data_IF_556338865466
#
_entry.id   IF_556338865466
#
_cell.length_a   1.000
_cell.length_b   1.000
_cell.length_c   1.000
_cell.angle_alpha   90.00
_cell.angle_beta   90.00
_cell.angle_gamma   90.00
#
_symmetry.space_group_name_H-M   'P 1'
#
loop_
_entity.id
_entity.type
_entity.pdbx_description
1 polymer ?
#
# COMPACT_ATOMS: atom_id res chain seq x y z
N UNK A 1 -6.81 4.15 27.01
CA UNK A 1 -7.21 4.59 25.91
C UNK A 1 -7.89 4.74 25.00
N UNK A 2 -9.24 5.22 24.84
CA UNK A 2 -10.38 5.36 23.83
C UNK A 2 -9.75 5.14 22.19
N UNK A 3 -10.46 4.80 21.45
CA UNK A 3 -10.62 4.55 19.71
C UNK A 3 -10.20 6.10 19.78
N UNK A 4 -10.91 7.11 19.86
CA UNK A 4 -11.06 8.68 19.94
C UNK A 4 -9.64 9.06 20.28
N UNK A 5 -9.15 8.74 20.99
CA UNK A 5 -8.42 9.15 22.01
C UNK A 5 -7.19 9.40 21.07
N UNK A 6 -7.17 7.84 20.53
CA UNK A 6 -6.16 6.88 19.69
C UNK A 6 -5.88 8.04 17.95
N UNK A 7 -7.70 8.22 18.04
CA UNK A 7 -7.36 9.38 16.45
C UNK A 7 -7.04 10.87 17.12
N UNK A 8 -7.18 11.15 18.19
CA UNK A 8 -6.83 12.66 18.45
C UNK A 8 -5.78 12.71 18.37
N UNK A 9 -4.82 11.89 18.97
CA UNK A 9 -3.64 11.95 19.17
C UNK A 9 -2.27 11.46 17.71
N UNK A 10 -3.06 10.62 16.97
CA UNK A 10 -2.69 10.46 15.60
C UNK A 10 -2.84 11.69 15.04
N UNK A 11 -3.99 12.30 14.88
CA UNK A 11 -3.92 13.75 14.46
C UNK A 11 -2.88 14.59 14.85
N UNK A 12 -2.84 14.95 15.73
CA UNK A 12 -2.00 15.84 16.17
C UNK A 12 -0.21 15.39 16.36
N UNK A 13 0.08 14.27 15.87
CA UNK A 13 1.44 13.86 15.71
C UNK A 13 1.51 14.02 13.70
N UNK A 14 0.35 13.83 13.10
CA UNK A 14 0.76 14.17 11.47
C UNK A 14 0.67 15.91 11.56
N UNK A 15 0.01 16.20 12.39
CA UNK A 15 -0.06 17.60 12.13
C UNK A 15 1.44 18.31 12.84
N UNK A 16 1.76 18.04 13.22
CA UNK A 16 3.42 18.14 14.33
C UNK A 16 4.39 18.16 13.17
N UNK A 17 3.87 16.63 12.55
CA UNK A 17 5.11 16.34 11.52
C UNK A 17 5.00 17.21 9.91
N UNK A 18 3.93 17.15 9.66
CA UNK A 18 3.52 18.50 8.44
C UNK A 18 4.42 19.41 8.89
N UNK A 19 3.76 20.38 10.32
CA UNK A 19 4.44 21.62 10.48
C UNK A 19 5.90 21.33 10.68
N UNK A 20 6.57 20.62 11.00
CA UNK A 20 8.34 20.48 11.10
C UNK A 20 8.97 20.37 9.74
N UNK A 21 7.76 19.37 8.86
CA UNK A 21 8.69 19.16 6.99
C UNK A 21 8.20 20.49 6.41
N UNK A 22 7.63 21.59 7.20
CA UNK A 22 7.31 22.79 6.13
C UNK A 22 8.49 23.68 6.34
N UNK A 23 8.99 23.38 7.74
CA UNK A 23 10.28 24.42 8.32
C UNK A 23 11.63 23.51 7.67
N UNK A 24 10.92 22.52 7.50
CA UNK A 24 12.78 22.27 6.49
C UNK A 24 12.81 23.11 5.49
N UNK A 25 13.82 24.03 4.95
CA UNK A 25 14.37 24.84 4.19
C UNK A 25 14.57 24.11 3.09
N UNK A 26 15.40 23.00 2.96
CA UNK A 26 15.39 22.29 1.73
C UNK A 26 14.03 21.71 1.09
N UNK A 27 14.36 21.18 -0.15
CA UNK A 27 13.26 20.87 -0.85
C UNK A 27 13.62 19.10 -0.50
N UNK A 28 14.58 18.93 -0.50
CA UNK A 28 15.30 17.66 0.04
C UNK A 28 15.31 17.22 0.86
N UNK A 29 15.06 16.18 0.97
CA UNK A 29 14.69 15.61 2.80
C UNK A 29 15.78 14.22 3.07
N UNK A 30 16.62 13.79 2.10
CA UNK A 30 17.54 12.82 2.03
C UNK A 30 18.22 12.36 3.20
N UNK A 31 18.42 13.05 3.81
CA UNK A 31 19.69 13.74 5.27
C UNK A 31 18.41 13.06 6.39
N UNK A 32 17.23 13.70 6.12
CA UNK A 32 16.25 13.34 7.37
C UNK A 32 16.24 11.69 7.37
N UNK A 33 15.82 11.51 6.09
CA UNK A 33 15.05 9.90 6.17
C UNK A 33 16.12 8.89 6.14
N UNK A 34 17.41 9.02 6.14
CA UNK A 34 18.43 8.47 6.57
C UNK A 34 19.01 7.84 7.84
N UNK A 35 18.16 9.02 8.43
CA UNK A 35 18.77 9.20 9.89
C UNK A 35 17.49 8.61 11.02
N UNK A 36 16.33 8.49 10.04
CA UNK A 36 15.49 8.11 10.76
C UNK A 36 14.53 6.48 10.53
N UNK A 37 15.32 6.09 8.57
CA UNK A 37 14.76 4.54 8.77
C UNK A 37 16.09 4.04 8.72
N UNK A 38 16.47 2.91 9.96
CA UNK A 38 17.38 1.88 9.80
C UNK A 38 17.79 1.43 8.58
N UNK A 39 19.09 1.90 8.41
CA UNK A 39 19.94 1.29 7.25
C UNK A 39 19.58 -0.13 6.22
N UNK A 40 19.16 -1.18 6.94
CA UNK A 40 18.63 -2.56 6.86
C UNK A 40 17.06 -2.38 6.36
N UNK A 41 16.26 -1.68 6.06
CA UNK A 41 15.25 -0.84 5.49
C UNK A 41 15.62 -0.13 4.38
N UNK A 42 16.47 0.06 4.12
CA UNK A 42 17.01 1.26 3.15
C UNK A 42 17.20 0.89 2.11
N UNK A 43 17.04 0.67 0.79
CA UNK A 43 15.80 1.68 -0.09
C UNK A 43 14.49 0.62 0.31
N UNK A 44 13.63 0.33 1.31
CA UNK A 44 12.25 0.26 1.49
C UNK A 44 11.32 0.90 2.30
N UNK A 45 11.17 2.22 2.21
CA UNK A 45 9.79 2.58 2.86
C UNK A 45 9.10 3.57 1.61
N UNK A 46 9.90 3.80 0.42
CA UNK A 46 9.49 4.58 -0.60
C UNK A 46 9.98 4.19 -1.44
N UNK A 47 8.86 3.69 -2.56
CA UNK A 47 9.45 3.20 -3.99
C UNK A 47 9.34 4.54 -4.99
N UNK A 48 10.35 5.14 -5.52
CA UNK A 48 10.34 5.35 -7.21
C UNK A 48 10.85 4.01 -7.66
N UNK A 49 10.50 4.47 -9.92
CA UNK A 49 12.19 3.06 -10.45
C UNK A 49 13.06 3.77 -10.57
N UNK A 50 13.51 4.48 -9.07
CA UNK A 50 15.47 4.58 -9.15
C UNK A 50 15.01 4.63 -7.75
N UNK A 51 16.42 3.44 -7.43
CA UNK A 51 16.59 3.86 -5.77
C UNK A 51 17.69 4.72 -5.82
N UNK A 52 16.75 5.87 -5.58
CA UNK A 52 17.58 7.30 -5.22
C UNK A 52 16.80 8.95 -5.56
N UNK A 53 15.25 8.44 -5.71
CA UNK A 53 14.52 9.74 -6.07
C UNK A 53 14.30 9.83 -4.62
N UNK A 54 15.31 11.00 -3.78
CA UNK A 54 14.58 11.66 -2.78
C UNK A 54 13.31 11.64 -2.40
N UNK A 55 12.26 11.42 -1.24
CA UNK A 55 10.82 11.99 -1.19
C UNK A 55 11.32 13.31 -0.87
N UNK A 56 10.42 13.90 -1.15
CA UNK A 56 10.45 15.43 -1.31
C UNK A 56 9.91 15.99 0.48
N UNK A 57 9.86 16.80 0.86
CA UNK A 57 9.30 17.13 1.87
C UNK A 57 7.70 17.56 1.96
N UNK A 58 7.03 17.88 0.54
CA UNK A 58 6.18 18.20 0.31
C UNK A 58 5.31 17.07 -0.43
N UNK A 59 6.33 15.91 -1.01
CA UNK A 59 5.62 14.69 -0.95
C UNK A 59 5.09 13.82 0.34
N UNK A 60 5.66 13.42 1.36
CA UNK A 60 5.76 13.54 2.25
C UNK A 60 4.50 14.05 3.02
N UNK A 61 4.00 15.70 2.86
CA UNK A 61 3.21 16.17 3.18
C UNK A 61 1.97 15.62 2.38
N UNK A 62 1.97 15.81 1.46
CA UNK A 62 0.69 14.54 0.41
C UNK A 62 0.72 13.73 1.10
N UNK A 63 1.35 13.00 1.55
CA UNK A 63 1.07 11.16 1.96
C UNK A 63 0.64 11.66 3.30
N UNK A 64 0.95 12.62 4.40
CA UNK A 64 0.62 12.82 5.59
C UNK A 64 -1.17 13.19 5.27
N UNK A 65 -1.45 14.26 4.17
CA UNK A 65 -2.80 14.88 3.28
C UNK A 65 -3.61 13.50 3.38
N UNK A 66 -2.68 12.64 2.93
CA UNK A 66 -3.65 11.11 2.38
C UNK A 66 -4.13 10.56 4.00
N UNK A 67 -3.45 10.36 4.63
CA UNK A 67 -3.70 9.65 5.94
C UNK A 67 -4.53 10.42 6.71
N UNK A 68 -4.81 11.47 6.95
CA UNK A 68 -5.52 12.47 8.08
C UNK A 68 -6.49 12.00 6.88
N UNK A 69 -7.25 12.06 5.41
CA UNK A 69 -8.19 12.17 4.92
C UNK A 69 -8.55 10.95 4.94
N UNK A 70 -8.13 9.61 4.87
CA UNK A 70 -8.23 8.14 5.39
C UNK A 70 -8.73 8.23 7.24
N UNK A 71 -7.76 9.12 7.67
CA UNK A 71 -8.47 8.62 9.37
C UNK A 71 -9.78 9.46 9.22
N UNK A 72 -10.29 10.07 8.70
CA UNK A 72 -11.84 10.96 8.99
C UNK A 72 -12.47 10.08 8.51
N UNK A 73 -12.56 9.37 7.02
CA UNK A 73 -13.49 8.08 6.15
C UNK A 73 -13.32 7.32 6.89
N UNK A 74 -12.68 6.60 7.20
CA UNK A 74 -12.75 4.89 8.00
C UNK A 74 -13.19 4.83 9.45
N UNK A 75 -13.27 6.15 10.56
CA UNK A 75 -13.45 5.83 11.90
C UNK A 75 -14.94 6.85 11.68
N UNK A 76 -15.61 7.18 10.88
CA UNK A 76 -17.15 7.94 11.25
C UNK A 76 -18.17 7.11 9.99
N UNK A 77 -19.42 6.86 10.18
CA UNK A 77 -20.45 6.33 9.57
C UNK A 77 -20.54 7.16 8.88
N UNK A 78 -21.06 6.71 7.11
CA UNK A 78 -21.69 8.09 6.44
C UNK A 78 -22.63 8.40 6.87
N UNK A 79 -23.16 7.96 7.72
CA UNK A 79 -24.88 8.09 8.30
C UNK A 79 -24.48 9.72 9.18
N UNK A 80 -23.25 9.49 9.99
CA UNK A 80 -22.56 10.63 11.22
C UNK A 80 -21.71 11.60 10.43
N UNK A 81 -21.16 11.66 9.61
CA UNK A 81 -20.73 12.38 8.29
C UNK A 81 -21.43 13.87 8.15
N UNK A 82 -20.54 15.10 9.22
CA UNK A 82 -21.16 15.77 8.55
C UNK A 82 -20.48 16.87 7.12
N UNK A 83 -21.28 17.85 7.16
CA UNK A 83 -20.79 18.90 5.94
C UNK A 83 -19.29 19.33 6.29
N UNK A 84 -19.26 19.83 7.02
CA UNK A 84 -17.66 20.03 7.67
C UNK A 84 -16.34 18.68 6.80
N UNK A 85 -16.97 17.68 7.71
CA UNK A 85 -15.94 16.35 7.43
C UNK A 85 -15.91 15.99 6.43
N UNK A 86 -17.04 16.46 5.13
CA UNK A 86 -16.55 16.17 4.06
C UNK A 86 -15.81 17.43 3.26
N UNK A 87 -16.15 18.47 3.61
CA UNK A 87 -15.18 19.55 3.13
C UNK A 87 -13.85 19.35 3.81
N UNK A 88 -13.34 18.87 4.65
CA UNK A 88 -12.01 18.60 5.61
C UNK A 88 -11.53 17.67 4.53
N UNK A 89 -12.22 16.54 4.11
CA UNK A 89 -12.02 15.23 3.24
C UNK A 89 -11.28 15.54 1.94
N UNK A 90 -12.16 16.55 1.46
CA UNK A 90 -12.12 17.09 0.06
C UNK A 90 -11.01 18.16 -0.11
N UNK A 91 -10.68 19.10 1.11
CA UNK A 91 -9.31 20.22 1.34
C UNK A 91 -8.34 19.19 1.10
N UNK A 92 -8.12 17.95 2.00
CA UNK A 92 -7.33 17.15 1.80
C UNK A 92 -6.92 16.44 1.21
N UNK A 93 -7.45 15.89 0.11
CA UNK A 93 -7.55 14.97 -1.04
C UNK A 93 -7.07 15.72 -2.02
N UNK A 94 -7.80 17.14 -2.27
CA UNK A 94 -6.73 18.26 -3.51
C UNK A 94 -5.66 18.49 -2.87
N UNK A 95 -4.99 18.51 -1.34
CA UNK A 95 -3.40 18.49 -1.11
C UNK A 95 -3.22 17.08 -0.83
N UNK A 96 -3.49 16.00 -1.73
CA UNK A 96 -2.44 14.57 -1.43
C UNK A 96 -2.02 14.33 -2.62
N UNK A 97 -1.84 13.01 -2.81
CA UNK A 97 -0.67 12.49 -3.43
C UNK A 97 -1.23 12.44 -5.18
N UNK A 98 -0.43 13.14 -5.77
CA UNK A 98 -0.75 12.74 -7.43
C UNK A 98 -0.15 11.51 -7.85
N UNK A 99 -0.88 11.34 -9.04
CA UNK A 99 -0.11 10.15 -10.10
C UNK A 99 1.59 10.00 -10.14
N UNK A 100 2.15 11.11 -9.59
CA UNK A 100 3.36 11.27 -9.84
C UNK A 100 4.38 10.80 -8.65
N UNK A 101 3.70 11.30 -7.24
CA UNK A 101 4.25 10.55 -6.23
C UNK A 101 4.73 9.30 -5.81
N UNK A 102 5.82 9.39 -5.14
CA UNK A 102 5.83 8.29 -4.25
C UNK A 102 5.20 8.44 -3.04
N UNK A 103 4.57 6.77 -2.97
CA UNK A 103 3.85 6.14 -1.58
C UNK A 103 4.98 5.95 -0.83
N UNK A 104 4.49 5.36 0.64
CA UNK A 104 4.78 4.65 1.40
C UNK A 104 4.88 3.31 1.30
N UNK A 105 5.80 3.16 0.66
CA UNK A 105 6.07 1.22 0.66
C UNK A 105 6.70 0.02 0.94
N UNK A 106 6.64 -0.70 2.22
CA UNK A 106 7.53 -1.58 2.30
C UNK A 106 8.07 -2.66 1.54
N UNK A 107 8.89 -2.87 1.19
CA UNK A 107 9.65 -3.84 0.13
C UNK A 107 10.60 -4.46 0.49
N UNK A 108 10.77 -5.67 -0.15
CA UNK A 108 12.01 -6.52 -0.22
C UNK A 108 13.34 -6.05 -1.21
N UNK A 109 14.29 -5.63 -0.35
CA UNK A 109 15.43 -5.51 -1.47
C UNK A 109 15.97 -6.42 -2.02
N UNK A 110 16.48 -6.67 -3.20
CA UNK A 110 16.39 -8.26 -3.98
C UNK A 110 17.94 -8.87 -3.51
N UNK A 111 18.63 -7.56 -2.53
CA UNK A 111 20.08 -8.61 -2.25
C UNK A 111 19.65 -8.75 -0.31
N UNK A 112 19.34 -8.60 -0.02
CA UNK A 112 18.86 -9.78 1.36
C UNK A 112 17.61 -11.12 1.45
N UNK A 113 17.81 -12.30 1.21
CA UNK A 113 17.35 -13.01 2.02
C UNK A 113 16.75 -12.85 3.79
N UNK A 114 17.09 -11.70 4.16
CA UNK A 114 16.72 -11.26 5.65
C UNK A 114 15.75 -10.72 6.23
N UNK A 115 15.20 -10.02 5.04
CA UNK A 115 13.63 -9.42 5.49
C UNK A 115 12.73 -10.63 5.43
N UNK A 116 12.35 -11.50 5.82
CA UNK A 116 11.35 -12.33 5.77
C UNK A 116 10.62 -12.32 6.90
N UNK A 117 10.63 -10.73 7.39
CA UNK A 117 9.59 -10.37 8.34
C UNK A 117 8.73 -9.51 7.69
N UNK A 118 9.04 -9.22 6.28
CA UNK A 118 7.52 -7.85 5.90
C UNK A 118 7.29 -8.37 4.64
N UNK A 119 8.14 -9.21 3.98
CA UNK A 119 7.68 -9.95 2.66
C UNK A 119 6.85 -10.98 2.48
N UNK A 120 5.40 -11.01 3.25
CA UNK A 120 4.25 -12.12 3.16
C UNK A 120 3.49 -11.69 1.67
N UNK A 121 4.20 -11.00 0.71
CA UNK A 121 3.42 -10.63 -0.23
C UNK A 121 2.63 -11.93 -1.04
N UNK A 122 1.45 -11.43 -1.50
CA UNK A 122 -0.35 -12.66 -1.39
C UNK A 122 0.36 -13.18 -2.45
N UNK A 123 1.37 -12.99 -3.66
CA UNK A 123 1.86 -14.01 -4.50
C UNK A 123 3.16 -15.00 -4.10
N UNK A 124 3.55 -14.82 -3.32
CA UNK A 124 4.33 -15.72 -2.98
C UNK A 124 4.20 -16.59 -2.16
N UNK A 125 2.90 -16.21 -1.57
CA UNK A 125 2.37 -17.05 -0.50
C UNK A 125 0.84 -18.21 -0.84
N UNK A 126 0.68 -17.34 -2.01
CA UNK A 126 -0.35 -18.27 -3.26
C UNK A 126 0.75 -19.07 -3.93
N UNK A 127 1.96 -19.47 -4.32
CA UNK A 127 2.90 -19.80 -4.88
C UNK A 127 3.49 -20.97 -4.31
N UNK A 128 3.34 -21.10 -2.87
CA UNK A 128 3.95 -21.79 -2.08
C UNK A 128 2.31 -22.75 -1.52
N UNK A 129 1.31 -22.35 -1.97
CA UNK A 129 0.06 -23.40 -1.88
C UNK A 129 -0.35 -22.77 -0.41
N UNK A 130 0.13 -22.12 0.68
CA UNK A 130 -0.70 -21.61 1.89
C UNK A 130 -1.77 -20.96 1.93
N UNK A 131 -2.23 -20.05 0.46
CA UNK A 131 -3.91 -19.18 0.22
C UNK A 131 -4.07 -19.52 -0.85
N UNK A 132 -4.84 -19.23 -1.17
CA UNK A 132 -5.66 -19.80 -2.89
C UNK A 132 -6.30 -18.22 -3.33
N UNK A 133 -6.17 -17.88 -4.41
CA UNK A 133 -7.15 -16.34 -5.02
C UNK A 133 -8.76 -16.97 -4.42
N UNK A 134 -9.81 -15.92 -4.30
CA UNK A 134 -10.57 -16.43 -3.47
C UNK A 134 -11.80 -16.11 -4.85
N UNK A 135 -12.67 -17.01 -4.94
CA UNK A 135 -13.86 -16.94 -5.69
C UNK A 135 -14.60 -15.75 -5.77
N UNK A 136 -14.62 -15.43 -4.49
CA UNK A 136 -15.66 -13.64 -4.51
C UNK A 136 -15.04 -12.43 -4.62
N UNK A 137 -13.25 -12.62 -4.95
CA UNK A 137 -12.73 -11.60 -5.19
C UNK A 137 -12.50 -11.80 -6.96
N UNK A 138 -12.59 -12.86 -7.40
CA UNK A 138 -13.03 -13.00 -9.08
C UNK A 138 -14.36 -12.26 -9.26
N UNK A 139 -15.24 -12.41 -8.57
CA UNK A 139 -16.73 -12.41 -8.91
C UNK A 139 -16.15 -10.78 -8.80
N UNK A 140 -15.65 -9.86 -7.92
CA UNK A 140 -16.01 -8.07 -7.99
C UNK A 140 -15.39 -7.40 -9.10
N UNK A 141 -14.24 -8.13 -9.25
CA UNK A 141 -14.09 -7.73 -11.09
C UNK A 141 -14.55 -7.24 -12.06
N UNK A 142 -15.23 -6.08 -12.76
CA UNK A 142 -16.01 -6.15 -13.67
C UNK A 142 -15.63 -6.66 -15.63
N UNK A 143 -16.33 -6.63 -16.10
CA UNK A 143 -16.18 -6.68 -17.30
C UNK A 143 -14.69 -6.39 -18.03
N UNK A 144 -13.64 -6.79 -18.42
CA UNK A 144 -12.96 -5.41 -19.24
C UNK A 144 -11.62 -5.36 -18.02
N UNK A 145 -11.62 -5.59 -17.12
CA UNK A 145 -10.72 -5.37 -16.12
C UNK A 145 -9.65 -5.54 -15.81
N UNK A 146 -8.83 -4.67 -16.57
CA UNK A 146 -7.16 -5.08 -16.95
C UNK A 146 -6.61 -5.87 -15.80
N UNK A 147 -7.18 -5.34 -14.34
CA UNK A 147 -6.41 -6.05 -13.04
C UNK A 147 -6.51 -7.60 -13.38
N UNK A 148 -8.03 -7.66 -13.88
CA UNK A 148 -8.15 -9.56 -13.89
C UNK A 148 -7.95 -10.30 -15.03
N UNK A 149 -7.67 -9.41 -15.92
CA UNK A 149 -7.15 -9.91 -17.56
C UNK A 149 -5.95 -10.39 -17.35
N UNK A 150 -5.33 -9.51 -16.79
CA UNK A 150 -3.25 -9.50 -16.75
C UNK A 150 -3.17 -10.30 -15.35
N UNK A 151 -3.61 -10.70 -14.46
CA UNK A 151 -3.26 -11.19 -13.38
C UNK A 151 -3.51 -12.99 -13.10
N UNK A 152 -4.92 -12.71 -13.37
CA UNK A 152 -6.12 -14.24 -12.86
C UNK A 152 -6.16 -14.85 -14.30
N UNK A 153 -5.77 -16.40 -13.64
CA UNK A 153 -6.43 -17.58 -14.87
C UNK A 153 -7.22 -18.44 -14.23
N UNK A 154 -7.92 -19.23 -14.96
CA UNK A 154 -8.88 -20.65 -14.77
C UNK A 154 -8.09 -21.73 -14.66
N UNK A 155 -7.80 -21.95 -13.45
CA UNK A 155 -7.23 -23.64 -13.39
C UNK A 155 -7.77 -24.46 -14.16
N UNK A 156 -7.05 -25.44 -14.53
CA UNK A 156 -7.44 -27.39 -14.88
C UNK A 156 -8.50 -27.89 -13.97
N UNK A 157 -8.20 -27.37 -12.87
CA UNK A 157 -9.05 -28.23 -11.79
C UNK A 157 -8.58 -27.78 -10.62
N UNK A 158 -9.39 -27.19 -9.52
CA UNK A 158 -8.93 -26.63 -7.96
C UNK A 158 -7.52 -27.16 -7.26
N UNK A 159 -6.69 -26.86 -6.82
CA UNK A 159 -6.06 -27.58 -6.19
C UNK A 159 -6.15 -28.15 -4.67
N UNK A 160 -5.56 -29.67 -4.46
CA UNK A 160 -6.00 -30.17 -3.35
C UNK A 160 -4.90 -30.93 -2.79
N UNK A 161 -4.61 -29.97 -1.86
CA UNK A 161 -3.61 -30.59 -0.41
C UNK A 161 -2.21 -30.54 -1.36
N UNK A 162 -2.10 -29.15 -1.78
CA UNK A 162 -0.88 -28.80 -2.26
C UNK A 162 0.53 -28.66 -1.71
N UNK A 163 0.26 -28.93 -0.72
CA UNK A 163 1.84 -28.53 -0.11
C UNK A 163 2.38 -30.13 1.13
N UNK A 164 1.00 -31.24 0.93
CA UNK A 164 1.44 -32.38 1.50
C UNK A 164 0.88 -32.20 3.47
N UNK A 165 0.39 -30.85 3.38
CA UNK A 165 -0.46 -30.83 5.07
C UNK A 165 -1.28 -30.31 5.08
N UNK A 166 -1.96 -31.12 5.71
CA UNK A 166 -2.91 -30.96 6.25
C UNK A 166 -4.64 -30.91 4.84
N UNK A 167 -5.44 -30.57 5.50
CA UNK A 167 -6.79 -30.75 4.41
C UNK A 167 -7.10 -29.01 4.06
N UNK A 168 -6.57 -29.05 2.38
CA UNK A 168 -6.43 -27.86 2.15
C UNK A 168 -7.31 -27.99 0.71
N UNK A 169 -8.20 -26.79 0.39
CA UNK A 169 -9.41 -27.00 -0.72
C UNK A 169 -8.84 -25.15 -1.26
N UNK A 170 -8.56 -25.40 -2.68
CA UNK A 170 -8.17 -24.04 -3.58
C UNK A 170 -9.53 -23.57 -4.32
N UNK A 171 -9.36 -22.56 -5.31
CA UNK A 171 -10.99 -22.63 -6.05
C UNK A 171 -10.35 -22.72 -7.54
N UNK A 172 -10.95 -22.87 -8.13
CA UNK A 172 -10.88 -22.77 -9.93
C UNK A 172 -9.82 -21.70 -10.09
N UNK A 173 -9.59 -20.58 -9.84
CA UNK A 173 -8.53 -19.49 -10.26
C UNK A 173 -7.48 -19.32 -9.58
N UNK A 174 -6.46 -19.05 -10.38
CA UNK A 174 -4.83 -18.78 -9.56
C UNK A 174 -4.41 -17.35 -10.13
N UNK A 175 -3.41 -17.32 -9.77
CA UNK A 175 -2.86 -16.27 -10.70
C UNK A 175 -1.58 -16.56 -11.46
N UNK A 176 -1.12 -15.81 -12.20
CA UNK A 176 -0.04 -15.60 -13.65
C UNK A 176 1.12 -15.89 -12.52
N UNK A 177 2.27 -16.28 -13.33
CA UNK A 177 3.35 -15.66 -12.94
C UNK A 177 3.81 -14.21 -12.36
N UNK A 178 4.05 -13.72 -11.90
CA UNK A 178 4.49 -12.42 -11.14
C UNK A 178 3.07 -11.49 -11.21
N UNK A 179 2.22 -12.65 -11.05
CA UNK A 179 0.75 -11.42 -10.87
C UNK A 179 1.48 -10.17 -9.90
N UNK A 180 0.73 -9.43 -10.02
CA UNK A 180 0.78 -7.75 -8.92
C UNK A 180 -0.44 -7.08 -8.94
N UNK A 181 -1.50 -8.29 -9.18
CA UNK A 181 -2.91 -7.43 -9.00
C UNK A 181 -3.02 -5.77 -9.78
N UNK A 182 -2.03 -5.39 -10.22
CA UNK A 182 -1.69 -4.06 -11.08
C UNK A 182 -2.38 -4.74 -12.76
N UNK A 183 -2.89 -3.05 -13.57
CA UNK A 183 -3.02 -3.13 -15.16
C UNK A 183 -1.45 -3.25 -15.15
N UNK A 184 -1.26 -3.99 -16.22
CA UNK A 184 0.45 -4.05 -16.84
C UNK A 184 0.37 -2.75 -17.63
N UNK A 185 -0.37 -2.35 -18.78
CA UNK A 185 -0.70 -1.25 -19.25
C UNK A 185 -0.13 0.06 -18.97
N UNK A 186 0.20 0.14 -17.71
CA UNK A 186 0.85 1.68 -16.90
C UNK A 186 2.46 1.17 -16.14
N UNK A 187 2.75 0.63 -16.21
CA UNK A 187 3.72 0.58 -14.71
C UNK A 187 3.89 1.21 -13.77
N UNK A 188 2.80 1.82 -13.49
CA UNK A 188 2.74 2.64 -12.43
C UNK A 188 2.26 2.59 -11.13
N UNK A 189 2.61 1.29 -11.23
CA UNK A 189 2.15 0.14 -10.02
C UNK A 189 3.30 -0.75 -10.56
N UNK A 190 4.00 -1.11 -10.71
CA UNK A 190 5.70 -1.47 -10.62
C UNK A 190 5.98 -1.95 -9.41
N UNK A 191 5.01 -2.32 -8.51
CA UNK A 191 5.14 -2.67 -6.64
C UNK A 191 5.69 -3.82 -6.69
N UNK A 192 6.67 -4.59 -8.28
CA UNK A 192 7.96 -5.54 -8.25
C UNK A 192 8.67 -4.82 -9.03
#
# INVERSE_FOLDING_TARGET
>A
MSSTAILEEAKGNLELAKTELQDILSGDISDLTGKIIPSNLNPSAFRGNTSSASLTKDAWIRNINTLLARNILVNKKISDMTAADWAAITTLTNNSLPASDYVFVMELDGNNNNNNEVSTTVNAILSIGWHFLSERLVQDFKASDARFIDNVVLLGSPPLNRSGRGVQYGTRYGLINDADYAATANKKADIY
#
